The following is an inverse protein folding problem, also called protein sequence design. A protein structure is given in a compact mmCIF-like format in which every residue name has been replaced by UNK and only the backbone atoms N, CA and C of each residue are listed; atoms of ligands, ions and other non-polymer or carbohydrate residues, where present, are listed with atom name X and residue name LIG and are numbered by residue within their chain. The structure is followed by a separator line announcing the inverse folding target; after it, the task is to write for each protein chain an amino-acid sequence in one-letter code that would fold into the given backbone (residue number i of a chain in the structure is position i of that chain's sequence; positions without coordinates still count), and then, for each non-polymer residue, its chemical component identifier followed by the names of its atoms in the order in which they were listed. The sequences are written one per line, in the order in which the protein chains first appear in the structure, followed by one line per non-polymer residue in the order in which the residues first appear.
data_IF_064457942371
#
_entry.id   IF_064457942371
#
_cell.length_a   1.000
_cell.length_b   1.000
_cell.length_c   1.000
_cell.angle_alpha   90.00
_cell.angle_beta   90.00
_cell.angle_gamma   90.00
#
_symmetry.space_group_name_H-M   'P 1'
#
loop_
_entity.id
_entity.type
_entity.pdbx_description
1 polymer ?
#
# COMPACT_ATOMS: atom_id res chain seq x y z
N UNK A 1 81.44 2.10 -37.69
CA UNK A 1 80.31 2.83 -37.37
C UNK A 1 79.74 3.34 -38.48
N UNK A 2 78.52 2.19 -38.73
CA UNK A 2 77.53 2.50 -39.50
C UNK A 2 76.11 2.68 -39.37
N UNK A 3 75.47 3.52 -38.91
CA UNK A 3 74.23 3.58 -38.66
C UNK A 3 72.83 2.46 -39.70
N UNK A 4 71.75 2.29 -39.45
CA UNK A 4 71.26 1.02 -39.99
C UNK A 4 70.13 2.86 -40.11
N UNK A 5 69.05 2.76 -41.51
CA UNK A 5 68.42 3.77 -41.88
C UNK A 5 67.27 3.21 -41.23
N UNK A 6 66.18 4.48 -40.92
CA UNK A 6 65.14 4.43 -40.46
C UNK A 6 64.12 3.81 -41.56
N UNK A 7 63.06 2.88 -41.38
CA UNK A 7 61.81 2.33 -41.96
C UNK A 7 60.39 3.56 -41.59
N UNK A 8 60.39 3.97 -42.82
CA UNK A 8 59.39 4.48 -43.30
C UNK A 8 58.42 3.46 -42.90
N UNK A 9 56.81 3.96 -42.20
CA UNK A 9 56.03 2.97 -42.14
C UNK A 9 55.07 2.37 -43.25
N UNK A 10 55.20 1.46 -43.94
CA UNK A 10 54.38 0.89 -44.77
C UNK A 10 52.99 1.48 -45.05
N UNK A 11 52.40 1.89 -45.94
CA UNK A 11 51.17 2.21 -46.29
C UNK A 11 49.86 1.68 -46.12
N UNK A 12 50.09 0.32 -45.85
CA UNK A 12 49.24 -0.63 -45.74
C UNK A 12 48.15 -0.77 -44.27
N UNK A 13 49.39 -0.77 -43.18
CA UNK A 13 49.48 -0.45 -41.59
C UNK A 13 48.12 1.25 -42.07
N UNK A 14 48.25 2.35 -42.18
CA UNK A 14 48.11 3.37 -41.79
C UNK A 14 46.56 3.21 -42.56
N UNK A 15 46.20 2.44 -43.81
CA UNK A 15 44.73 2.19 -43.94
C UNK A 15 44.23 1.15 -43.20
N UNK A 16 44.77 0.05 -42.85
CA UNK A 16 43.95 -0.89 -41.82
C UNK A 16 43.19 0.16 -40.66
N UNK A 17 44.57 1.34 -40.14
CA UNK A 17 43.95 1.54 -39.01
C UNK A 17 43.00 2.49 -39.11
N UNK A 18 43.00 3.60 -39.90
CA UNK A 18 42.07 4.20 -40.65
C UNK A 18 40.67 3.39 -40.88
N UNK A 19 40.82 2.25 -41.21
CA UNK A 19 39.74 1.86 -41.27
C UNK A 19 39.05 0.83 -40.18
N UNK A 20 39.69 0.27 -39.37
CA UNK A 20 39.25 0.88 -37.77
C UNK A 20 38.69 1.42 -37.26
N UNK A 21 38.93 2.75 -37.03
CA UNK A 21 38.43 3.88 -36.69
C UNK A 21 36.96 4.44 -37.30
N UNK A 22 36.95 4.25 -38.56
CA UNK A 22 35.95 4.91 -39.09
C UNK A 22 34.85 3.45 -38.81
N UNK A 23 34.98 2.02 -38.20
CA UNK A 23 34.05 1.18 -38.04
C UNK A 23 33.90 1.57 -36.13
N UNK A 24 34.29 1.70 -35.92
CA UNK A 24 34.35 1.84 -34.41
C UNK A 24 33.79 3.49 -34.36
N UNK A 25 34.05 4.89 -35.43
CA UNK A 25 32.87 5.33 -35.10
C UNK A 25 31.38 5.27 -35.71
N UNK A 26 31.28 4.73 -37.02
CA UNK A 26 29.81 4.56 -37.46
C UNK A 26 29.51 3.73 -35.93
N UNK A 27 29.94 2.63 -35.66
CA UNK A 27 28.90 1.54 -34.84
C UNK A 27 29.00 2.42 -33.55
N UNK A 28 29.54 3.17 -32.64
CA UNK A 28 29.33 4.28 -31.93
C UNK A 28 28.03 5.41 -31.97
N UNK A 29 28.06 5.75 -32.76
CA UNK A 29 27.04 7.00 -34.08
C UNK A 29 25.47 5.86 -34.02
N UNK A 30 25.81 4.69 -34.41
CA UNK A 30 24.49 3.80 -34.10
C UNK A 30 24.21 3.54 -32.99
N UNK A 31 24.56 3.03 -32.02
CA UNK A 31 24.57 2.51 -30.80
C UNK A 31 23.80 4.36 -29.84
N UNK A 32 24.56 5.58 -30.42
CA UNK A 32 23.66 6.43 -29.73
C UNK A 32 22.92 6.70 -30.33
N UNK A 33 22.46 6.27 -31.62
CA UNK A 33 21.30 6.44 -32.19
C UNK A 33 20.23 5.95 -31.77
N UNK A 34 20.53 4.43 -31.46
CA UNK A 34 19.23 3.36 -31.10
C UNK A 34 19.09 3.79 -29.26
N UNK A 35 19.99 4.30 -28.66
CA UNK A 35 19.69 4.98 -26.91
C UNK A 35 18.69 6.10 -27.35
N UNK A 36 18.88 6.99 -28.38
CA UNK A 36 18.14 7.96 -28.46
C UNK A 36 16.88 7.91 -28.84
N UNK A 37 16.52 6.97 -29.64
CA UNK A 37 15.39 6.17 -30.53
C UNK A 37 14.47 5.45 -29.25
N UNK A 38 15.63 4.69 -28.41
CA UNK A 38 14.75 3.84 -27.24
C UNK A 38 14.09 5.00 -25.89
N UNK A 39 14.87 6.18 -26.02
CA UNK A 39 14.81 7.48 -24.89
C UNK A 39 13.24 8.33 -25.76
N UNK A 40 12.86 7.99 -27.07
CA UNK A 40 12.05 8.85 -27.75
C UNK A 40 10.89 8.36 -27.98
N UNK A 41 11.03 6.82 -28.03
CA UNK A 41 9.93 6.39 -27.77
C UNK A 41 9.29 5.41 -26.67
N UNK A 42 9.62 5.83 -25.65
CA UNK A 42 8.84 5.52 -24.27
C UNK A 42 8.15 6.39 -24.06
N UNK A 43 6.33 5.69 -23.79
CA UNK A 43 5.21 6.42 -23.65
C UNK A 43 5.67 7.15 -22.49
N UNK A 44 5.20 8.31 -22.08
CA UNK A 44 5.31 9.14 -21.10
C UNK A 44 4.83 8.43 -19.94
N UNK A 45 5.90 8.19 -19.26
CA UNK A 45 5.13 7.21 -17.03
C UNK A 45 4.12 8.12 -17.10
N UNK A 46 3.15 7.22 -16.60
CA UNK A 46 1.87 7.40 -16.26
C UNK A 46 1.51 9.12 -15.42
N UNK A 47 2.78 9.30 -14.70
CA UNK A 47 2.62 10.40 -14.14
C UNK A 47 2.42 12.00 -14.91
N UNK A 48 2.42 11.86 -15.95
CA UNK A 48 1.80 12.94 -16.71
C UNK A 48 0.00 12.81 -17.60
N UNK A 49 -0.16 11.42 -17.37
CA UNK A 49 -1.64 11.09 -17.89
C UNK A 49 -2.66 11.91 -17.09
N UNK A 50 -3.53 12.77 -17.89
CA UNK A 50 -4.69 13.91 -17.15
C UNK A 50 -5.56 12.54 -16.31
N UNK A 51 -5.30 11.94 -15.38
CA UNK A 51 -6.47 12.41 -14.40
C UNK A 51 -7.59 12.36 -14.47
N UNK A 52 -8.51 11.44 -14.75
CA UNK A 52 -9.92 11.37 -14.51
C UNK A 52 -10.58 12.23 -13.87
N UNK A 53 -11.62 12.59 -14.52
CA UNK A 53 -13.06 14.11 -14.06
C UNK A 53 -12.78 13.11 -12.57
N UNK A 54 -13.12 14.28 -11.30
CA UNK A 54 -13.70 13.66 -9.90
C UNK A 54 -15.31 13.83 -10.56
N UNK A 55 -15.90 12.68 -10.56
CA UNK A 55 -17.48 12.44 -10.68
C UNK A 55 -17.63 13.46 -9.80
N UNK A 56 -18.84 14.75 -9.61
CA UNK A 56 -19.36 15.09 -8.53
C UNK A 56 -20.33 14.64 -7.54
N UNK A 57 -20.49 14.75 -6.86
CA UNK A 57 -21.43 14.20 -5.82
C UNK A 57 -22.42 14.17 -6.11
N UNK A 58 -23.14 13.24 -6.47
CA UNK A 58 -24.44 12.72 -6.73
C UNK A 58 -25.58 13.79 -6.12
N UNK A 59 -26.18 14.76 -6.84
CA UNK A 59 -26.91 15.77 -6.06
C UNK A 59 -28.34 14.68 -5.51
N UNK A 60 -28.18 14.59 -4.33
CA UNK A 60 -29.25 14.01 -3.25
C UNK A 60 -30.58 14.18 -3.05
N UNK A 61 -30.75 15.92 -3.77
CA UNK A 61 -32.34 16.43 -3.91
C UNK A 61 -33.15 15.79 -4.65
N UNK A 62 -32.56 14.49 -5.11
CA UNK A 62 -33.90 13.56 -5.95
C UNK A 62 -34.49 12.59 -4.86
N UNK A 63 -35.72 13.16 -4.55
CA UNK A 63 -36.55 12.55 -3.72
C UNK A 63 -37.14 10.83 -3.95
N UNK A 64 -37.25 10.29 -3.46
CA UNK A 64 -36.70 8.34 -3.45
C UNK A 64 -38.37 8.37 -4.58
N UNK A 65 -38.19 7.89 -6.05
CA UNK A 65 -39.10 7.29 -6.59
C UNK A 65 -40.06 5.92 -5.92
N UNK A 66 -39.48 5.12 -5.46
CA UNK A 66 -40.16 4.49 -4.93
C UNK A 66 -39.55 3.41 -3.38
N UNK A 67 -40.61 3.45 -2.85
CA UNK A 67 -40.93 2.96 -1.49
C UNK A 67 -39.59 1.90 -1.17
N UNK A 68 -38.69 1.38 -1.98
CA UNK A 68 -38.01 -0.03 -1.68
C UNK A 68 -36.46 0.46 -2.21
N UNK A 69 -36.46 1.73 -2.49
CA UNK A 69 -35.29 2.36 -3.21
C UNK A 69 -34.28 2.57 -2.09
N UNK A 70 -33.23 2.22 -1.14
CA UNK A 70 -32.48 2.76 0.21
C UNK A 70 -31.67 3.74 -0.46
N UNK A 71 -31.98 5.17 0.06
CA UNK A 71 -31.11 5.75 -0.28
C UNK A 71 -30.10 5.38 0.21
N UNK A 72 -28.71 5.37 0.09
CA UNK A 72 -27.72 5.37 0.33
C UNK A 72 -26.62 6.47 -0.10
N UNK A 73 -25.84 6.96 0.90
CA UNK A 73 -24.79 8.20 0.74
C UNK A 73 -23.86 7.81 1.04
N UNK A 74 -23.00 6.90 0.23
CA UNK A 74 -21.61 6.47 0.42
C UNK A 74 -20.64 7.66 0.58
N UNK A 75 -21.50 8.65 -0.46
CA UNK A 75 -20.53 9.86 -0.55
C UNK A 75 -20.03 10.39 0.41
N UNK A 76 -21.12 10.94 1.18
CA UNK A 76 -20.62 12.38 2.45
C UNK A 76 -20.07 10.81 3.99
N UNK A 77 -20.96 9.85 3.78
CA UNK A 77 -20.08 8.99 4.79
C UNK A 77 -18.75 8.92 4.50
N UNK A 78 -18.25 8.84 3.54
CA UNK A 78 -16.85 9.18 3.27
C UNK A 78 -15.90 10.09 3.28
N UNK A 79 -16.76 11.43 2.91
CA UNK A 79 -15.79 12.60 3.31
C UNK A 79 -15.72 12.88 5.16
N UNK A 80 -16.80 12.16 5.96
CA UNK A 80 -17.38 12.45 7.13
C UNK A 80 -16.28 11.43 8.00
N UNK A 81 -15.76 10.02 7.48
CA UNK A 81 -14.94 9.57 7.70
C UNK A 81 -13.44 10.30 7.49
N UNK A 82 -13.49 10.90 5.97
CA UNK A 82 -12.20 11.59 5.99
C UNK A 82 -11.92 12.69 6.86
N UNK A 83 -13.02 12.99 7.19
CA UNK A 83 -12.36 14.76 8.46
C UNK A 83 -12.26 13.96 9.67
N UNK A 84 -13.22 13.08 9.78
CA UNK A 84 -12.25 12.17 11.30
C UNK A 84 -10.85 12.01 11.55
N UNK A 85 -10.70 11.34 10.62
CA UNK A 85 -8.77 10.64 10.04
C UNK A 85 -8.71 11.96 10.56
N UNK A 86 -9.12 13.35 9.71
CA UNK A 86 -7.79 14.21 9.55
C UNK A 86 -7.74 15.50 11.00
N UNK A 87 -8.67 14.93 11.99
CA UNK A 87 -8.98 15.40 12.78
C UNK A 87 -7.90 14.87 14.18
N UNK A 88 -8.00 13.09 14.13
CA UNK A 88 -7.32 11.98 14.82
C UNK A 88 -5.94 12.36 15.62
N UNK A 89 -5.45 12.65 16.58
CA UNK A 89 -4.86 12.73 17.06
C UNK A 89 -3.17 12.13 16.72
N UNK A 90 -3.52 10.98 16.58
CA UNK A 90 -2.36 9.84 15.81
C UNK A 90 -2.77 9.16 14.75
N UNK A 91 -2.94 9.93 13.78
CA UNK A 91 -3.94 9.78 12.47
C UNK A 91 -2.61 10.81 11.73
N UNK A 92 -1.77 10.52 10.35
CA UNK A 92 -0.94 11.51 9.77
C UNK A 92 -1.59 10.77 8.18
N UNK A 93 -0.98 11.65 7.56
CA UNK A 93 -1.00 11.72 6.17
C UNK A 93 -0.15 11.96 5.41
N UNK A 94 -0.53 10.54 4.03
CA UNK A 94 0.87 10.99 2.90
C UNK A 94 0.03 11.40 1.35
N UNK A 95 0.26 12.69 0.81
CA UNK A 95 0.19 12.84 -0.36
C UNK A 95 1.32 12.00 -1.00
N UNK A 96 0.33 11.45 -2.22
CA UNK A 96 0.95 10.71 -3.07
C UNK A 96 1.10 11.53 -4.59
N UNK A 97 0.27 12.63 -4.68
CA UNK A 97 0.49 13.18 -6.09
C UNK A 97 -0.72 14.80 -5.70
N UNK A 98 0.19 15.76 -6.89
CA UNK A 98 -0.16 17.19 -7.02
C UNK A 98 -1.90 17.49 -7.07
N UNK A 99 -2.36 16.28 -7.45
CA UNK A 99 -3.79 16.35 -7.61
C UNK A 99 -4.38 16.31 -5.99
N UNK A 100 -3.59 15.88 -4.80
CA UNK A 100 -4.51 15.28 -3.65
C UNK A 100 -4.82 14.57 -3.04
N UNK A 101 -3.93 12.88 -3.78
CA UNK A 101 -4.51 11.76 -3.37
C UNK A 101 -3.73 11.49 -2.20
N UNK A 102 -4.22 11.04 -0.95
CA UNK A 102 -3.84 11.20 0.14
C UNK A 102 -4.41 9.41 0.66
N UNK A 103 -3.17 8.88 1.25
CA UNK A 103 -3.33 8.07 2.28
C UNK A 103 -3.29 7.99 3.56
N UNK A 104 -3.89 7.84 5.07
CA UNK A 104 -4.04 8.28 5.96
C UNK A 104 -3.45 7.06 6.99
N UNK A 105 -3.01 7.23 7.90
CA UNK A 105 -1.72 6.04 8.38
C UNK A 105 -2.01 6.15 10.49
N UNK A 106 -1.59 5.22 10.88
CA UNK A 106 -1.48 6.11 12.62
C UNK A 106 0.03 5.70 12.56
N UNK A 107 0.65 6.88 13.44
CA UNK A 107 1.66 8.02 13.53
C UNK A 107 2.83 6.57 14.27
N UNK A 108 1.95 6.00 14.99
CA UNK A 108 2.95 5.00 15.54
C UNK A 108 2.69 3.66 15.69
N UNK A 109 2.48 3.44 14.64
CA UNK A 109 2.43 1.63 14.26
C UNK A 109 2.76 1.55 12.75
N UNK A 110 3.42 0.36 12.83
CA UNK A 110 4.45 -0.27 11.27
C UNK A 110 4.34 -1.70 11.26
N UNK A 111 3.85 -1.82 9.88
CA UNK A 111 4.01 -3.16 9.35
C UNK A 111 5.19 -3.47 9.03
N UNK A 112 6.21 -4.76 9.47
CA UNK A 112 7.13 -4.95 8.65
C UNK A 112 6.83 -6.75 8.45
N UNK A 113 7.41 -6.86 7.15
CA UNK A 113 7.37 -8.37 6.73
C UNK A 113 8.86 -8.79 7.01
N UNK A 114 8.99 -9.83 7.51
CA UNK A 114 10.06 -10.56 7.64
C UNK A 114 10.07 -11.81 6.21
N UNK A 115 11.80 -11.90 6.07
CA UNK A 115 12.18 -12.60 5.16
C UNK A 115 11.66 -14.23 5.54
N UNK A 116 12.25 -14.38 6.90
CA UNK A 116 11.68 -15.65 7.82
C UNK A 116 11.29 -15.47 8.73
N UNK A 117 10.40 -16.06 9.55
CA UNK A 117 9.92 -15.91 10.74
C UNK A 117 10.79 -15.65 12.33
N UNK A 118 10.77 -14.65 12.61
CA UNK A 118 11.57 -14.36 13.96
C UNK A 118 11.16 -15.10 15.46
N UNK A 119 12.20 -15.55 15.60
CA UNK A 119 12.19 -16.13 16.90
C UNK A 119 11.33 -15.07 18.10
N UNK A 120 10.15 -16.10 19.20
CA UNK A 120 10.03 -15.19 20.24
C UNK A 120 10.77 -14.53 20.92
N UNK A 121 12.03 -14.67 21.13
CA UNK A 121 13.02 -13.81 21.69
C UNK A 121 13.47 -12.87 20.99
N UNK A 122 13.48 -12.95 19.87
CA UNK A 122 14.01 -11.33 19.06
C UNK A 122 12.41 -10.66 18.66
N UNK A 123 11.69 -11.49 19.23
CA UNK A 123 10.23 -10.55 18.74
C UNK A 123 10.24 -9.58 19.96
N UNK A 124 10.40 -10.16 21.49
CA UNK A 124 10.43 -9.33 22.25
C UNK A 124 11.92 -8.53 22.34
N UNK A 125 12.47 -8.86 22.06
CA UNK A 125 13.75 -7.29 21.97
C UNK A 125 13.69 -6.52 20.93
N UNK A 126 12.64 -6.36 19.92
CA UNK A 126 12.17 -5.98 18.64
C UNK A 126 11.40 -5.16 19.26
N UNK A 127 10.34 -5.61 20.55
CA UNK A 127 9.35 -4.90 21.18
C UNK A 127 9.67 -3.43 22.09
N UNK A 128 10.52 -4.45 22.79
CA UNK A 128 11.33 -3.98 23.60
C UNK A 128 12.28 -2.77 23.32
N UNK A 129 13.28 -2.56 22.07
CA UNK A 129 13.50 -1.80 21.27
C UNK A 129 12.78 -0.51 20.77
N UNK A 130 11.82 -0.47 20.22
CA UNK A 130 10.72 0.29 20.06
C UNK A 130 9.55 0.86 21.23
N UNK A 131 9.98 0.10 22.58
CA UNK A 131 9.30 0.61 23.59
C UNK A 131 7.33 0.74 23.09
N UNK A 132 7.42 -0.86 22.50
CA UNK A 132 5.95 -1.29 22.08
C UNK A 132 5.40 -2.51 22.14
N UNK A 133 4.67 -3.00 21.50
CA UNK A 133 4.12 -4.66 21.17
C UNK A 133 3.74 -4.85 19.86
N UNK A 134 3.41 -6.13 19.41
CA UNK A 134 3.31 -6.54 18.64
C UNK A 134 1.07 -6.61 18.65
N UNK A 135 0.97 -6.08 18.50
CA UNK A 135 -0.26 -5.87 17.76
C UNK A 135 -1.20 -7.28 17.14
N UNK A 136 -0.30 -7.42 16.11
CA UNK A 136 -1.13 -8.44 15.00
C UNK A 136 0.09 -9.12 14.52
N UNK A 137 -0.30 -10.58 13.78
CA UNK A 137 0.60 -11.03 13.14
C UNK A 137 -0.26 -11.90 12.52
N UNK A 138 -0.15 -11.49 10.40
CA UNK A 138 -0.32 -12.86 9.70
C UNK A 138 0.71 -13.06 8.94
N UNK A 139 1.01 -14.56 8.99
CA UNK A 139 2.32 -14.87 7.91
C UNK A 139 3.36 -14.49 8.56
N UNK A 140 4.63 -13.65 7.61
CA UNK A 140 5.67 -13.11 7.68
C UNK A 140 5.53 -11.76 7.85
N UNK A 141 4.06 -11.08 8.07
CA UNK A 141 3.59 -9.83 8.30
C UNK A 141 3.48 -9.61 9.56
N UNK A 142 4.10 -8.65 10.02
CA UNK A 142 3.46 -8.19 11.73
C UNK A 142 3.54 -6.47 11.42
N UNK A 143 2.65 -6.42 12.66
CA UNK A 143 2.15 -5.15 12.96
C UNK A 143 2.37 -4.80 14.68
N UNK A 144 3.49 -3.37 14.53
CA UNK A 144 3.74 -3.29 15.89
C UNK A 144 3.59 -1.88 16.07
N UNK A 145 3.21 -1.72 17.59
CA UNK A 145 2.80 -0.51 18.09
C UNK A 145 3.46 0.00 19.40
N UNK A 146 4.02 1.30 18.94
CA UNK A 146 5.08 1.99 20.08
C UNK A 146 4.57 2.79 20.84
N UNK A 147 4.63 2.83 21.97
CA UNK A 147 4.06 4.12 23.03
C UNK A 147 4.45 5.19 22.88
N UNK A 148 6.16 5.34 22.51
CA UNK A 148 6.46 6.81 22.32
C UNK A 148 7.37 7.00 20.80
N UNK A 149 7.81 5.59 19.55
CA UNK A 149 7.51 6.23 18.55
C UNK A 149 6.93 6.48 17.32
N UNK A 150 7.44 7.28 16.45
CA UNK A 150 6.94 7.40 15.27
C UNK A 150 7.15 6.52 14.44
N UNK A 151 6.44 6.37 13.41
CA UNK A 151 6.61 5.30 11.90
C UNK A 151 8.11 5.31 11.73
N UNK A 152 8.68 6.73 11.21
CA UNK A 152 9.77 6.97 10.52
C UNK A 152 10.98 6.59 11.44
N UNK A 153 10.81 6.69 13.00
CA UNK A 153 12.11 6.09 13.96
C UNK A 153 11.77 4.68 13.69
N UNK A 154 10.71 4.29 14.36
CA UNK A 154 10.87 2.37 13.91
C UNK A 154 11.22 1.84 12.49
N UNK A 155 11.09 2.72 11.49
CA UNK A 155 11.54 2.10 10.08
C UNK A 155 12.86 2.67 10.57
N UNK A 156 13.43 3.36 10.55
CA UNK A 156 14.86 3.62 10.66
C UNK A 156 15.25 2.34 11.61
N UNK A 157 14.58 1.69 12.49
CA UNK A 157 15.18 0.46 13.41
C UNK A 157 15.12 -0.64 12.18
N UNK A 158 13.88 -1.04 11.96
CA UNK A 158 13.81 -2.27 11.29
C UNK A 158 13.94 -2.26 9.98
N UNK A 159 14.71 -1.54 9.44
CA UNK A 159 15.54 -1.07 7.83
C UNK A 159 17.07 -1.74 8.28
N UNK A 160 17.44 -1.47 9.63
CA UNK A 160 18.62 -1.90 10.11
C UNK A 160 19.11 -3.22 9.94
N UNK A 161 17.72 -3.88 10.20
CA UNK A 161 18.00 -5.50 10.60
C UNK A 161 17.73 -6.47 9.30
N UNK A 162 18.44 -7.27 8.96
CA UNK A 162 19.17 -8.04 7.99
C UNK A 162 17.97 -9.03 7.19
N UNK A 163 17.19 -9.47 8.77
CA UNK A 163 16.03 -9.86 8.09
C UNK A 163 14.49 -9.48 7.97
N UNK A 164 14.51 -8.33 7.68
CA UNK A 164 13.33 -7.60 7.20
C UNK A 164 13.76 -7.20 6.07
N UNK A 165 12.30 -7.80 5.04
CA UNK A 165 12.01 -7.59 3.77
C UNK A 165 11.68 -6.16 3.46
N UNK A 166 10.64 -6.01 4.08
CA UNK A 166 10.08 -4.45 3.70
C UNK A 166 9.38 -3.89 5.23
N UNK A 167 9.02 -2.22 5.21
CA UNK A 167 8.74 -1.91 6.23
C UNK A 167 7.98 -0.96 5.76
N UNK A 168 6.40 -0.44 6.35
CA UNK A 168 5.36 0.36 5.64
C UNK A 168 4.82 0.73 6.92
N UNK A 169 3.85 1.64 6.86
CA UNK A 169 3.42 2.40 7.75
C UNK A 169 1.97 1.56 7.79
N UNK A 170 1.67 1.83 8.93
CA UNK A 170 0.32 0.96 8.93
C UNK A 170 -1.23 1.76 8.21
N UNK A 171 -1.45 1.55 7.21
CA UNK A 171 -2.77 2.16 6.43
C UNK A 171 -3.94 2.09 6.76
N UNK A 172 -4.90 3.12 7.06
CA UNK A 172 -5.91 2.71 7.48
C UNK A 172 -6.79 2.77 5.71
N UNK A 173 -7.85 1.66 5.56
CA UNK A 173 -8.43 1.86 3.97
C UNK A 173 -9.73 2.32 4.57
N UNK A 174 -10.06 3.28 3.55
CA UNK A 174 -11.37 4.29 3.91
C UNK A 174 -12.45 2.96 3.30
N UNK A 175 -13.47 3.13 4.30
CA UNK A 175 -14.77 2.21 4.64
C UNK A 175 -15.01 1.22 5.33
N UNK A 176 -13.48 1.24 6.75
CA UNK A 176 -13.52 0.12 7.71
C UNK A 176 -14.40 1.70 8.81
N UNK A 177 -15.05 1.40 9.58
CA UNK A 177 -15.54 1.86 10.93
C UNK A 177 -13.79 1.60 11.34
N UNK A 178 -13.13 2.77 11.61
CA UNK A 178 -12.11 2.35 12.06
C UNK A 178 -11.68 1.87 13.76
N UNK A 179 -12.99 2.15 14.48
CA UNK A 179 -13.59 1.64 15.79
C UNK A 179 -14.08 -0.19 16.15
N UNK A 180 -13.94 -0.62 14.74
CA UNK A 180 -15.19 -1.51 14.59
C UNK A 180 -13.72 -3.12 14.60
N UNK A 181 -14.52 -4.31 14.79
CA UNK A 181 -13.48 -4.96 14.78
C UNK A 181 -13.64 -5.52 13.40
N UNK A 182 -12.61 -6.01 12.75
CA UNK A 182 -12.21 -6.64 11.33
C UNK A 182 -13.24 -7.67 10.83
N UNK A 183 -14.73 -7.78 11.95
CA UNK A 183 -15.05 -9.41 11.30
C UNK A 183 -16.48 -8.39 10.04
N UNK A 184 -16.46 -7.32 9.93
CA UNK A 184 -17.37 -6.25 9.37
C UNK A 184 -16.56 -6.20 7.96
N UNK A 185 -17.09 -6.14 6.85
CA UNK A 185 -16.57 -5.57 5.64
C UNK A 185 -16.28 -4.55 5.82
N UNK A 186 -15.25 -3.91 4.72
CA UNK A 186 -14.70 -2.52 4.86
C UNK A 186 -15.89 -1.92 4.02
N UNK A 187 -17.34 -2.21 4.28
CA UNK A 187 -18.50 -1.20 4.03
C UNK A 187 -19.10 -1.36 4.63
N UNK A 188 -19.27 -0.11 5.14
CA UNK A 188 -20.59 0.01 6.16
C UNK A 188 -21.57 -0.02 5.92
N UNK A 189 -22.01 -0.32 4.74
CA UNK A 189 -23.62 -0.25 4.29
C UNK A 189 -23.62 -1.46 3.54
N UNK A 190 -22.21 -2.60 3.63
CA UNK A 190 -22.50 -3.93 3.10
C UNK A 190 -24.04 -4.28 3.55
N UNK A 191 -24.52 -4.28 4.54
CA UNK A 191 -25.86 -5.34 5.38
C UNK A 191 -27.06 -4.85 4.73
N UNK A 192 -27.37 -3.44 4.42
CA UNK A 192 -28.08 -2.55 3.27
C UNK A 192 -28.41 -2.77 2.35
N UNK A 193 -28.09 -3.02 1.47
CA UNK A 193 -27.79 -3.57 -0.38
C UNK A 193 -27.91 -4.72 -0.48
N UNK A 194 -27.43 -5.49 0.12
CA UNK A 194 -27.80 -6.95 0.19
C UNK A 194 -28.64 -7.52 -0.36
N UNK A 195 -29.36 -7.00 -1.41
CA UNK A 195 -30.68 -7.69 -1.98
C UNK A 195 -30.56 -9.37 -1.80
N UNK A 196 -29.72 -10.04 -2.42
CA UNK A 196 -29.70 -11.45 -2.76
C UNK A 196 -29.81 -12.59 -1.40
N UNK A 197 -28.73 -11.68 -0.61
CA UNK A 197 -28.38 -12.44 1.06
C UNK A 197 -29.82 -12.23 1.99
N UNK A 198 -30.44 -11.89 2.12
CA UNK A 198 -31.12 -11.28 3.51
C UNK A 198 -31.83 -13.24 3.57
N UNK A 199 -32.35 -14.14 2.75
CA UNK A 199 -32.81 -15.49 3.02
C UNK A 199 -31.81 -16.18 2.98
N UNK A 200 -30.08 -16.04 2.83
CA UNK A 200 -29.36 -16.97 3.59
C UNK A 200 -28.61 -17.02 4.88
N UNK A 201 -28.96 -15.42 5.49
CA UNK A 201 -28.45 -15.31 6.58
C UNK A 201 -29.21 -15.66 7.62
N UNK A 202 -30.59 -15.22 7.34
CA UNK A 202 -32.10 -16.00 8.35
C UNK A 202 -32.12 -17.40 8.72
N UNK A 203 -31.45 -18.36 7.58
CA UNK A 203 -31.37 -19.79 7.47
C UNK A 203 -30.76 -20.11 8.81
N UNK A 204 -29.30 -19.52 8.48
CA UNK A 204 -28.63 -20.04 9.71
C UNK A 204 -28.57 -19.45 11.36
N UNK A 205 -29.48 -18.14 11.20
CA UNK A 205 -29.88 -17.69 12.66
C UNK A 205 -30.61 -18.20 13.22
N UNK A 206 -31.66 -18.59 12.54
CA UNK A 206 -33.27 -19.20 12.82
C UNK A 206 -33.38 -20.68 12.92
N UNK A 207 -32.89 -21.56 13.45
CA UNK A 207 -33.66 -22.93 13.50
C UNK A 207 -33.60 -23.57 14.40
N UNK A 208 -33.23 -23.50 15.81
CA UNK A 208 -33.93 -24.51 16.66
C UNK A 208 -35.06 -25.02 16.78
N UNK A 209 -35.95 -25.53 16.03
CA UNK A 209 -36.70 -26.43 15.96
C UNK A 209 -36.39 -27.29 16.84
N UNK A 210 -36.74 -27.10 18.05
CA UNK A 210 -36.63 -28.68 19.09
C UNK A 210 -37.40 -27.54 20.57
N UNK A 211 -37.41 -28.12 21.27
CA UNK A 211 -38.08 -27.62 22.66
C UNK A 211 -38.26 -26.02 22.55
N UNK A 212 -39.91 -25.64 22.96
CA UNK A 212 -40.50 -24.16 23.20
C UNK A 212 -39.57 -23.72 24.78
N UNK A 213 -38.49 -23.54 24.40
CA UNK A 213 -37.83 -22.43 25.44
C UNK A 213 -37.13 -21.18 24.70
N UNK A 214 -36.91 -19.87 25.53
CA UNK A 214 -36.36 -18.71 24.58
C UNK A 214 -34.85 -18.80 24.94
N UNK A 215 -33.93 -18.76 23.91
CA UNK A 215 -32.85 -18.42 24.00
C UNK A 215 -32.07 -17.34 25.09
N UNK A 216 -31.32 -18.13 26.08
CA UNK A 216 -30.41 -16.95 26.92
C UNK A 216 -29.79 -15.69 26.18
N UNK A 217 -29.82 -14.76 26.73
CA UNK A 217 -29.17 -13.64 26.35
C UNK A 217 -27.74 -13.64 27.28
N UNK A 218 -26.58 -13.68 26.69
CA UNK A 218 -25.71 -13.69 27.47
C UNK A 218 -25.64 -12.76 28.93
N UNK A 219 -25.71 -13.14 29.83
CA UNK A 219 -25.94 -11.87 30.71
C UNK A 219 -24.13 -11.45 31.01
N UNK A 220 -23.99 -10.33 31.35
CA UNK A 220 -22.67 -9.51 31.38
C UNK A 220 -22.75 -10.07 33.13
N UNK A 221 -22.09 -10.96 33.35
CA UNK A 221 -21.51 -10.28 34.94
C UNK A 221 -20.11 -10.66 35.26
N UNK A 222 -19.83 -9.75 35.71
CA UNK A 222 -18.31 -9.35 36.64
C UNK A 222 -18.05 -10.56 37.41
N UNK A 223 -17.29 -10.97 37.38
CA UNK A 223 -16.86 -12.09 38.72
C UNK A 223 -15.34 -12.68 38.87
N UNK A 224 -14.32 -11.40 39.61
CA UNK A 224 -13.05 -11.61 40.06
C UNK A 224 -13.35 -13.01 40.64
N UNK A 225 -11.29 -13.48 40.00
CA UNK A 225 -10.31 -14.06 41.38
C UNK A 225 -9.09 -14.15 40.91
#
# INVERSE_FOLDING_TARGET
MICPPFAHPNNKEVNSVKRRYRIWAATSAVVALLVAAAALGRPALEENAPAPPRLKPFDAEVAPTHPTVVALDSLSAGEQLKQQLNKHPRIREILHNRRGDRSHYFANEIVVRFRALPSKSRLQQMEAAIAGQLIKQVDHVFVFRSRGQTYEEMRRYFRSLPMVDYCEPHYIYMQNEWNKPALIPNDSFYARYQWNFRPFILKTAGRCRAANKPCLSPSLTAGSI
#
